data_IF_109237028743
#
_entry.id   IF_109237028743
#
_cell.length_a   1.000
_cell.length_b   1.000
_cell.length_c   1.000
_cell.angle_alpha   90.00
_cell.angle_beta   90.00
_cell.angle_gamma   90.00
#
_symmetry.space_group_name_H-M   'P 1'
#
loop_
_entity.id
_entity.type
_entity.pdbx_description
1 polymer ?
#
# COMPACT_ATOMS: atom_id res chain seq x y z
N UNK A 1 -2.64 -10.17 2.15
CA UNK A 1 -2.49 -8.95 2.97
C UNK A 1 -2.38 -9.93 4.59
N UNK A 2 -3.45 -11.37 4.71
CA UNK A 2 -3.79 -12.09 5.98
C UNK A 2 -2.09 -12.44 6.40
N UNK A 3 -1.12 -12.68 5.99
CA UNK A 3 0.46 -12.86 6.10
C UNK A 3 1.05 -11.63 6.90
N UNK A 4 0.44 -10.47 6.28
CA UNK A 4 1.37 -9.17 7.24
C UNK A 4 0.51 -9.23 8.63
N UNK A 5 -1.11 -9.34 8.72
CA UNK A 5 -1.65 -9.68 9.67
C UNK A 5 -0.72 -10.53 11.13
N UNK A 6 -0.83 -11.85 10.12
CA UNK A 6 0.41 -13.00 10.84
C UNK A 6 1.22 -12.55 11.72
N UNK A 7 2.00 -11.69 10.99
CA UNK A 7 3.70 -11.28 10.95
C UNK A 7 4.14 -9.51 11.65
N UNK A 8 3.02 -8.59 12.10
CA UNK A 8 3.02 -7.59 12.28
C UNK A 8 1.94 -7.25 13.13
N UNK A 9 1.86 -6.80 14.17
CA UNK A 9 0.53 -5.54 14.76
C UNK A 9 0.82 -4.63 14.39
N UNK A 10 1.03 -4.03 13.33
CA UNK A 10 1.20 -2.91 12.58
C UNK A 10 -0.06 -3.21 12.05
N UNK A 11 -1.20 -2.45 12.33
CA UNK A 11 -2.26 -2.45 11.69
C UNK A 11 -2.66 -0.71 11.08
N UNK A 12 -1.49 0.01 10.99
CA UNK A 12 -1.27 1.28 10.74
C UNK A 12 -0.65 1.41 9.45
N UNK A 13 -1.33 1.93 8.32
CA UNK A 13 -0.22 2.12 7.06
C UNK A 13 -0.13 3.49 6.51
N UNK A 14 1.01 4.04 6.43
CA UNK A 14 1.55 5.52 5.81
C UNK A 14 1.18 5.87 4.55
N UNK A 15 0.90 6.16 3.50
CA UNK A 15 0.79 7.00 2.42
C UNK A 15 1.14 8.41 1.59
N UNK A 16 1.86 8.76 1.51
CA UNK A 16 1.85 10.02 0.72
C UNK A 16 1.25 10.12 -0.11
N UNK A 17 0.27 9.64 -0.84
CA UNK A 17 -0.92 9.72 -1.79
C UNK A 17 -1.54 10.61 -1.63
N UNK A 18 -2.53 11.38 -1.81
CA UNK A 18 -3.55 12.39 -1.48
C UNK A 18 -5.03 11.61 -2.10
N UNK A 19 -4.88 11.43 -3.37
CA UNK A 19 -5.55 10.53 -4.12
C UNK A 19 -6.15 9.62 -3.36
N UNK A 20 -5.38 8.42 -2.92
CA UNK A 20 -5.84 7.40 -2.24
C UNK A 20 -7.45 8.14 -1.45
N UNK A 21 -6.95 8.54 -0.62
CA UNK A 21 -7.98 9.20 0.45
C UNK A 21 -9.87 9.36 -0.42
N UNK A 22 -9.03 10.51 -1.35
CA UNK A 22 -10.14 10.55 -2.34
C UNK A 22 -11.01 9.50 -2.73
N UNK A 23 -10.16 8.63 -3.30
CA UNK A 23 -10.43 7.42 -4.28
C UNK A 23 -11.54 6.59 -2.92
N UNK A 24 -10.56 6.59 -1.78
CA UNK A 24 -11.53 5.45 -0.75
C UNK A 24 -12.93 6.36 -0.25
N UNK A 25 -13.25 7.46 -0.13
CA UNK A 25 -14.21 8.19 -0.38
C UNK A 25 -15.12 8.45 -1.07
N UNK A 26 -14.83 8.47 -2.17
CA UNK A 26 -15.78 8.22 -3.42
C UNK A 26 -15.03 7.24 -4.62
N UNK A 27 -15.29 5.94 -4.23
CA UNK A 27 -14.75 5.15 -5.00
C UNK A 27 -15.49 5.19 -6.97
N UNK A 28 -16.61 5.31 -6.81
CA UNK A 28 -17.34 5.70 -7.99
C UNK A 28 -16.76 6.69 -8.86
N UNK A 29 -15.90 7.24 -8.38
CA UNK A 29 -15.21 8.57 -9.29
C UNK A 29 -14.10 7.67 -10.26
N UNK A 30 -13.71 6.74 -9.80
CA UNK A 30 -12.29 6.46 -9.98
C UNK A 30 -12.43 5.00 -10.70
N UNK A 31 -13.53 4.55 -11.91
CA UNK A 31 -13.62 3.26 -12.06
C UNK A 31 -12.21 2.04 -12.49
N UNK A 32 -11.25 2.89 -12.72
CA UNK A 32 -10.17 2.48 -12.88
C UNK A 32 -9.51 1.35 -11.84
N UNK A 33 -10.05 1.49 -10.77
CA UNK A 33 -9.66 0.84 -9.28
C UNK A 33 -10.31 -0.33 -8.51
N UNK A 34 -11.40 -0.42 -9.28
CA UNK A 34 -12.85 -1.28 -8.34
C UNK A 34 -12.32 -2.74 -7.28
N UNK A 35 -11.26 -3.33 -8.29
CA UNK A 35 -10.85 -4.12 -7.32
C UNK A 35 -9.82 -4.04 -5.86
N UNK A 36 -9.00 -2.91 -6.40
CA UNK A 36 -8.45 -2.51 -5.21
C UNK A 36 -9.03 -1.83 -4.13
N UNK A 37 -9.92 -1.15 -4.28
CA UNK A 37 -10.77 -0.49 -3.71
C UNK A 37 -11.62 -1.08 -2.68
N UNK A 38 -12.15 -2.67 -3.89
CA UNK A 38 -13.31 -3.46 -2.71
C UNK A 38 -12.32 -3.99 -1.77
N UNK A 39 -10.63 -4.58 -2.12
CA UNK A 39 -9.94 -4.97 -1.10
C UNK A 39 -9.72 -3.99 -0.11
N UNK A 40 -9.53 -2.56 -0.16
CA UNK A 40 -9.27 -1.43 0.86
C UNK A 40 -10.70 -1.41 2.18
N UNK A 41 -11.74 -1.64 1.26
CA UNK A 41 -12.99 -2.00 2.50
C UNK A 41 -13.06 -3.20 2.84
N UNK A 42 -12.60 -4.07 1.95
CA UNK A 42 -12.86 -5.23 2.91
C UNK A 42 -11.94 -5.32 4.09
N UNK A 43 -10.71 -4.89 4.10
CA UNK A 43 -9.24 -5.10 5.01
C UNK A 43 -10.29 -3.57 6.05
N UNK A 44 -10.99 -2.84 5.80
CA UNK A 44 -11.57 -1.86 6.95
C UNK A 44 -12.58 -2.76 7.63
N UNK A 45 -13.46 -3.61 7.11
CA UNK A 45 -14.70 -4.34 7.54
C UNK A 45 -13.98 -5.48 8.40
N UNK A 46 -12.46 -6.20 8.14
CA UNK A 46 -12.17 -7.31 8.98
C UNK A 46 -11.61 -6.97 10.18
N UNK A 47 -10.94 -5.52 9.80
CA UNK A 47 -9.67 -5.45 11.03
C UNK A 47 -10.23 -3.96 11.40
N UNK A 48 -10.36 -3.71 12.79
CA UNK A 48 -11.21 -2.78 13.23
C UNK A 48 -9.99 -1.83 13.62
N UNK A 49 -9.21 -2.19 13.86
CA UNK A 49 -7.90 -1.36 13.89
C UNK A 49 -6.89 -0.88 12.82
N UNK A 50 -7.48 -1.13 11.79
CA UNK A 50 -7.00 -0.87 9.90
C UNK A 50 -7.17 0.38 10.17
N UNK A 51 -5.78 1.03 9.87
CA UNK A 51 -5.83 2.26 9.52
C UNK A 51 -4.91 2.76 8.65
N UNK A 52 -5.16 3.81 7.26
CA UNK A 52 -4.68 4.44 5.98
C UNK A 52 -3.95 6.02 6.97
N UNK A 53 -3.50 6.14 6.90
CA UNK A 53 -2.81 7.61 7.47
C UNK A 53 -2.20 8.37 6.58
N UNK A 54 -2.37 9.34 6.08
CA UNK A 54 -1.27 10.55 5.29
C UNK A 54 -0.25 10.78 6.29
N UNK A 55 1.21 10.57 5.60
CA UNK A 55 2.33 10.75 5.93
C UNK A 55 3.21 11.85 4.74
N UNK A 56 3.57 12.68 5.16
CA UNK A 56 4.32 13.36 4.32
C UNK A 56 5.30 12.83 3.37
N UNK A 57 5.71 13.04 2.03
CA UNK A 57 6.64 12.35 1.42
C UNK A 57 8.12 12.21 1.54
N UNK A 58 8.42 12.99 2.27
CA UNK A 58 9.98 13.44 2.78
C UNK A 58 10.09 12.23 4.02
N UNK A 59 8.74 11.80 4.70
CA UNK A 59 8.69 10.17 5.81
C UNK A 59 8.54 9.09 5.37
N UNK A 60 8.17 8.93 3.24
CA UNK A 60 7.73 7.90 2.90
C UNK A 60 8.88 7.63 1.96
N UNK A 61 10.38 7.72 2.77
CA UNK A 61 11.63 7.82 1.51
C UNK A 61 11.86 6.28 0.91
N UNK A 62 11.46 5.61 2.02
CA UNK A 62 11.81 4.36 1.71
C UNK A 62 10.97 3.68 1.04
N UNK A 63 9.88 3.78 0.58
CA UNK A 63 8.61 3.34 0.07
C UNK A 63 9.14 3.63 -1.59
N UNK A 64 8.90 5.03 -1.65
CA UNK A 64 9.47 5.99 -2.62
C UNK A 64 11.03 5.09 -3.32
N UNK A 65 11.77 5.13 -2.89
CA UNK A 65 12.82 4.23 -3.12
C UNK A 65 12.62 3.46 -4.04
N UNK A 66 11.97 2.22 -2.99
CA UNK A 66 11.26 0.96 -3.47
C UNK A 66 10.44 0.84 -5.02
N UNK A 67 9.57 1.96 -4.91
CA UNK A 67 8.63 1.91 -6.06
C UNK A 67 9.78 2.69 -7.53
N UNK A 68 10.44 3.41 -7.34
CA UNK A 68 11.50 3.66 -8.49
C UNK A 68 12.24 2.58 -8.73
N UNK A 69 13.03 1.72 -7.74
CA UNK A 69 13.59 1.16 -7.88
C UNK A 69 12.65 -0.38 -8.92
N UNK A 70 11.44 -0.61 -8.32
CA UNK A 70 10.38 -1.38 -9.27
C UNK A 70 10.12 -1.02 -10.75
N UNK A 71 9.69 0.66 -10.86
CA UNK A 71 9.61 0.77 -12.40
C UNK A 71 11.59 0.94 -13.07
N UNK A 72 12.13 0.66 -12.59
CA UNK A 72 13.62 0.61 -13.69
C UNK A 72 13.39 -0.94 -13.97
N UNK A 73 12.37 -1.97 -13.75
CA UNK A 73 12.65 -3.32 -13.74
C UNK A 73 11.51 -3.16 -15.25
N UNK A 74 11.57 -3.86 -16.09
CA UNK A 74 10.71 -4.06 -17.68
C UNK A 74 9.61 -4.83 -17.49
N UNK A 75 9.38 -5.38 -16.12
CA UNK A 75 8.22 -5.85 -15.40
C UNK A 75 7.48 -5.43 -14.31
N UNK A 76 6.03 -5.60 -14.42
CA UNK A 76 5.51 -5.49 -13.28
C UNK A 76 5.79 -6.65 -12.29
N UNK A 77 6.31 -6.01 -10.92
CA UNK A 77 6.60 -6.58 -9.95
C UNK A 77 5.31 -6.40 -8.37
N UNK A 78 4.61 -7.27 -7.89
CA UNK A 78 3.93 -7.42 -6.72
C UNK A 78 4.44 -8.14 -5.75
N UNK A 79 4.58 -7.76 -4.69
CA UNK A 79 5.81 -8.29 -3.60
C UNK A 79 5.05 -7.75 -1.88
N UNK A 80 5.00 -8.75 -1.19
CA UNK A 80 4.26 -8.47 -0.07
C UNK A 80 5.50 -9.30 1.04
N UNK A 81 6.26 -8.93 2.15
CA UNK A 81 6.88 -9.17 3.00
C UNK A 81 7.40 -8.54 3.86
N UNK A 82 7.64 -9.16 5.15
CA UNK A 82 8.80 -7.94 6.04
C UNK A 82 9.73 -7.97 5.46
N UNK A 83 10.73 -8.35 4.86
CA UNK A 83 12.40 -8.38 4.40
C UNK A 83 12.01 -7.58 2.58
N UNK A 84 13.50 -7.31 3.12
CA UNK A 84 13.87 -6.51 1.25
C UNK A 84 14.10 -7.46 0.65
N UNK A 85 13.17 -7.80 -0.78
CA UNK A 85 13.55 -8.58 -1.58
C UNK A 85 14.90 -8.91 -2.13
N UNK A 86 15.36 -10.33 -1.85
CA UNK A 86 16.65 -10.27 -2.73
C UNK A 86 16.77 -9.54 -4.07
N UNK A 87 15.78 -9.75 -4.97
CA UNK A 87 16.32 -8.70 -6.27
C UNK A 87 16.11 -7.51 -6.22
N UNK A 88 15.65 -6.67 -5.07
CA UNK A 88 15.97 -5.13 -4.73
C UNK A 88 17.67 -4.72 -3.82
N UNK A 89 18.15 -5.52 -3.62
CA UNK A 89 19.45 -5.20 -3.34
C UNK A 89 20.46 -5.12 -4.05
N UNK A 90 20.38 -4.92 -5.46
CA UNK A 90 21.33 -4.56 -6.23
C UNK A 90 21.91 -3.21 -6.59
#
# INVERSE_FOLDING_TARGET
MESMLQHSTCQSFGTDCKDLFAMIKKPYVWPSFPTELEKIETLQICFPDFKIIYIPRAQNQISDYLTNTAKSFYRKLCFVGCSIPVWLSR
#
